data_IF_377283113738
#
_entry.id   IF_377283113738
#
_cell.length_a   1.000
_cell.length_b   1.000
_cell.length_c   1.000
_cell.angle_alpha   90.00
_cell.angle_beta   90.00
_cell.angle_gamma   90.00
#
_symmetry.space_group_name_H-M   'P 1'
#
loop_
_entity.id
_entity.type
_entity.pdbx_description
1 polymer ?
#
# COMPACT_ATOMS: atom_id res chain seq x y z
N UNK A 1 59.80 3.99 -6.53
CA UNK A 1 58.70 3.89 -5.53
C UNK A 1 59.33 4.74 -4.66
N UNK A 2 59.24 5.69 -4.34
CA UNK A 2 59.56 6.74 -3.34
C UNK A 2 58.82 7.16 -2.11
N UNK A 3 59.74 6.99 -1.35
CA UNK A 3 59.06 7.15 0.34
C UNK A 3 57.99 7.51 0.36
N UNK A 4 57.40 8.95 -0.28
CA UNK A 4 56.38 9.83 -0.71
C UNK A 4 54.91 9.50 -1.14
N UNK A 5 55.34 8.23 -2.06
CA UNK A 5 54.64 7.61 -2.61
C UNK A 5 53.58 6.71 -1.77
N UNK A 6 54.59 6.14 -1.41
CA UNK A 6 54.10 5.21 -0.32
C UNK A 6 53.56 5.73 1.03
N UNK A 7 53.84 6.81 1.02
CA UNK A 7 52.87 7.96 2.19
C UNK A 7 51.67 8.19 2.14
N UNK A 8 51.48 8.71 0.78
CA UNK A 8 50.21 8.79 0.30
C UNK A 8 49.15 7.86 -0.13
N UNK A 9 49.71 6.76 -0.68
CA UNK A 9 48.90 5.57 -0.93
C UNK A 9 48.54 4.77 0.17
N UNK A 10 49.73 4.67 1.53
CA UNK A 10 48.84 4.65 3.10
C UNK A 10 47.96 5.48 3.67
N UNK A 11 48.02 6.50 3.52
CA UNK A 11 47.09 8.24 3.98
C UNK A 11 45.93 7.90 2.93
N UNK A 12 46.06 7.68 1.70
CA UNK A 12 44.39 7.58 1.07
C UNK A 12 43.57 6.00 1.41
N UNK A 13 44.46 5.36 1.74
CA UNK A 13 43.70 4.27 2.29
C UNK A 13 43.47 4.35 3.92
N UNK A 14 43.90 4.98 4.62
CA UNK A 14 43.55 4.87 5.58
C UNK A 14 42.34 5.46 5.74
N UNK A 15 42.40 6.65 4.74
CA UNK A 15 41.61 7.67 5.02
C UNK A 15 39.86 7.17 3.75
N UNK A 16 40.51 6.43 3.35
CA UNK A 16 39.22 5.59 2.57
C UNK A 16 38.51 4.66 2.99
N UNK A 17 39.08 4.35 4.18
CA UNK A 17 39.09 2.64 5.09
C UNK A 17 37.97 3.48 6.18
N UNK A 18 38.42 4.32 6.75
CA UNK A 18 37.50 5.74 7.83
C UNK A 18 36.60 6.08 6.94
N UNK A 19 36.44 6.71 5.93
CA UNK A 19 35.12 7.19 5.69
C UNK A 19 34.38 5.87 5.25
N UNK A 20 34.73 4.61 4.27
CA UNK A 20 33.84 3.49 4.05
C UNK A 20 33.27 2.88 5.40
N UNK A 21 33.80 3.17 6.39
CA UNK A 21 33.47 2.32 7.50
C UNK A 21 32.36 3.20 7.99
N UNK A 22 32.36 4.75 8.32
CA UNK A 22 31.63 5.70 8.92
C UNK A 22 30.00 5.59 7.52
N UNK A 23 30.04 5.40 6.38
CA UNK A 23 29.22 5.42 5.99
C UNK A 23 28.46 3.95 6.04
N UNK A 24 28.57 2.72 6.40
CA UNK A 24 28.29 1.49 6.32
C UNK A 24 27.51 1.81 7.57
N UNK A 25 27.85 2.30 8.56
CA UNK A 25 27.30 2.73 10.28
C UNK A 25 26.14 3.43 9.71
N UNK A 26 26.37 4.60 8.47
CA UNK A 26 25.04 5.68 8.61
C UNK A 26 23.97 4.80 8.02
N UNK A 27 24.35 4.06 6.69
CA UNK A 27 23.41 3.44 6.12
C UNK A 27 22.57 1.84 6.81
N UNK A 28 23.35 1.67 7.95
CA UNK A 28 23.09 0.30 9.02
C UNK A 28 22.38 0.93 9.90
N UNK A 29 22.18 2.08 10.10
CA UNK A 29 21.76 2.49 11.08
C UNK A 29 19.89 3.01 10.58
N UNK A 30 19.10 1.80 10.03
CA UNK A 30 17.96 1.83 10.11
C UNK A 30 16.80 2.80 11.24
N UNK A 31 16.04 3.63 11.00
CA UNK A 31 15.37 3.95 11.89
C UNK A 31 14.60 2.91 12.52
N UNK A 32 14.67 2.89 13.73
CA UNK A 32 13.93 2.19 15.19
C UNK A 32 12.36 1.80 13.84
N UNK A 33 12.27 0.46 14.22
CA UNK A 33 10.90 -0.39 13.86
C UNK A 33 10.51 0.68 14.71
N UNK A 34 9.28 1.25 14.49
CA UNK A 34 7.81 1.31 14.92
C UNK A 34 7.19 -0.28 15.38
N UNK A 35 7.55 -0.57 16.50
CA UNK A 35 6.44 -1.78 16.98
C UNK A 35 5.23 -1.40 17.61
N UNK A 36 4.43 -1.30 16.83
CA UNK A 36 3.20 -1.04 17.01
C UNK A 36 2.12 -2.25 17.87
N UNK A 37 2.50 -2.33 19.20
CA UNK A 37 1.89 -2.77 20.09
C UNK A 37 0.24 -2.64 20.75
N UNK A 38 -0.52 -3.65 19.59
CA UNK A 38 -1.62 -3.84 18.92
C UNK A 38 -2.05 -4.82 20.46
N UNK A 39 -2.93 -4.05 21.79
CA UNK A 39 -3.19 -4.59 23.07
C UNK A 39 -4.45 -4.73 22.41
N UNK A 40 -5.00 -5.84 22.05
CA UNK A 40 -6.36 -6.74 22.01
C UNK A 40 -7.28 -6.41 23.24
N UNK A 41 -7.89 -5.31 23.54
CA UNK A 41 -8.88 -5.74 24.74
C UNK A 41 -9.78 -6.65 24.47
N UNK A 42 -10.60 -7.79 24.88
CA UNK A 42 -11.78 -8.43 24.75
C UNK A 42 -12.36 -7.64 25.40
N UNK A 43 -12.94 -6.28 25.17
CA UNK A 43 -14.43 -5.74 25.43
C UNK A 43 -14.57 -4.41 24.91
N UNK A 44 -14.28 -4.49 23.52
CA UNK A 44 -14.48 -3.12 22.35
C UNK A 44 -16.05 -3.49 21.95
N UNK A 45 -16.65 -4.46 22.03
CA UNK A 45 -17.62 -4.03 21.75
C UNK A 45 -18.77 -3.24 21.78
N UNK A 46 -19.79 -1.89 21.73
CA UNK A 46 -20.59 -1.15 22.46
C UNK A 46 -21.68 -2.23 22.90
N UNK A 47 -21.78 -2.61 24.14
CA UNK A 47 -22.88 -3.69 24.55
C UNK A 47 -23.97 -2.66 23.98
N UNK A 48 -24.69 -2.87 23.21
CA UNK A 48 -26.91 -2.16 23.28
C UNK A 48 -26.90 -3.66 23.49
N UNK A 49 -27.89 -3.23 24.79
CA UNK A 49 -28.36 -4.06 25.23
C UNK A 49 -30.19 -4.23 24.34
N UNK A 50 -29.66 -5.28 23.42
CA UNK A 50 -31.48 -4.95 22.45
C UNK A 50 -31.66 -6.83 22.65
N UNK A 51 -32.52 -6.36 23.57
CA UNK A 51 -33.60 -7.68 24.17
C UNK A 51 -34.10 -8.61 22.66
N UNK A 52 -33.50 -10.08 22.67
CA UNK A 52 -34.61 -11.06 21.39
C UNK A 52 -35.66 -11.33 21.73
N UNK A 53 -36.48 -9.93 21.88
CA UNK A 53 -37.91 -10.24 21.23
C UNK A 53 -38.28 -9.24 20.11
N UNK A 54 -37.77 -8.24 19.57
CA UNK A 54 -38.23 -7.86 17.93
C UNK A 54 -38.53 -8.79 17.03
N UNK A 55 -39.37 -8.88 16.91
CA UNK A 55 -40.13 -9.77 15.64
C UNK A 55 -40.02 -9.50 14.41
N UNK A 56 -38.47 -9.98 13.70
CA UNK A 56 -37.96 -9.98 12.36
C UNK A 56 -38.62 -10.19 11.05
N UNK A 57 -40.01 -10.96 11.57
CA UNK A 57 -40.29 -11.83 10.44
C UNK A 57 -42.21 -11.21 10.03
N UNK A 58 -42.24 -9.76 10.44
CA UNK A 58 -43.32 -9.07 9.96
C UNK A 58 -43.13 -8.71 8.17
N UNK A 59 -43.18 -9.80 7.47
CA UNK A 59 -42.93 -9.34 5.99
C UNK A 59 -44.61 -8.94 5.88
N UNK A 60 -44.96 -8.14 5.07
CA UNK A 60 -46.48 -8.13 4.61
C UNK A 60 -46.20 -9.57 3.34
N UNK A 61 -47.76 -10.03 4.00
CA UNK A 61 -47.66 -11.53 2.57
C UNK A 61 -48.32 -11.31 0.86
N UNK A 62 -47.61 -11.08 0.34
CA UNK A 62 -48.07 -10.71 -1.53
C UNK A 62 -46.62 -10.52 -2.55
N UNK A 63 -45.17 -10.43 -1.82
CA UNK A 63 -44.43 -10.86 -2.84
C UNK A 63 -43.43 -11.67 -2.90
N UNK A 64 -43.27 -12.15 -3.72
CA UNK A 64 -42.09 -13.62 -3.98
C UNK A 64 -40.79 -13.09 -4.21
N UNK A 65 -39.80 -13.73 -3.23
CA UNK A 65 -38.68 -12.64 -3.14
C UNK A 65 -37.94 -13.33 -4.44
N UNK A 66 -37.16 -11.84 -5.02
CA UNK A 66 -36.76 -11.80 -6.10
C UNK A 66 -34.84 -12.16 -6.19
N UNK A 67 -34.59 -12.61 -6.81
CA UNK A 67 -33.06 -13.11 -7.30
C UNK A 67 -32.60 -14.64 -6.29
N UNK A 68 -33.32 -15.73 -6.10
CA UNK A 68 -32.86 -16.92 -5.49
C UNK A 68 -31.86 -17.24 -6.61
N UNK A 69 -30.88 -18.29 -6.19
CA UNK A 69 -29.96 -18.84 -6.86
C UNK A 69 -29.92 -19.97 -7.84
N UNK A 70 -31.53 -19.94 -7.83
CA UNK A 70 -32.38 -20.82 -8.72
C UNK A 70 -32.62 -20.46 -10.19
N UNK A 71 -32.38 -19.07 -10.20
CA UNK A 71 -33.10 -18.25 -11.36
C UNK A 71 -32.36 -18.06 -12.69
N UNK A 72 -31.55 -19.13 -13.31
CA UNK A 72 -31.10 -19.16 -14.22
C UNK A 72 -31.92 -20.10 -15.49
N UNK A 73 -32.80 -19.24 -16.14
CA UNK A 73 -33.45 -19.74 -17.39
C UNK A 73 -34.39 -18.34 -17.79
N UNK A 74 -33.76 -17.44 -18.75
CA UNK A 74 -34.11 -17.08 -19.97
C UNK A 74 -33.54 -16.03 -20.49
N UNK A 75 -32.62 -16.27 -21.04
CA UNK A 75 -32.46 -15.40 -22.83
C UNK A 75 -31.61 -16.17 -23.72
N UNK A 76 -32.40 -16.63 -24.17
CA UNK A 76 -31.99 -17.35 -25.92
C UNK A 76 -33.99 -17.53 -25.85
N UNK A 77 -34.62 -16.46 -27.16
CA UNK A 77 -35.67 -17.01 -27.92
C UNK A 77 -36.38 -15.49 -28.25
N UNK A 78 -35.98 -14.79 -29.19
CA UNK A 78 -36.77 -14.03 -30.04
C UNK A 78 -37.30 -14.89 -30.82
N UNK A 79 -38.45 -14.23 -30.79
CA UNK A 79 -39.48 -14.52 -31.67
C UNK A 79 -40.80 -14.81 -31.55
N UNK A 80 -41.36 -13.75 -32.75
CA UNK A 80 -42.71 -13.85 -32.72
C UNK A 80 -43.83 -13.07 -32.29
N UNK A 81 -44.63 -12.15 -32.82
CA UNK A 81 -45.60 -11.10 -32.39
C UNK A 81 -47.05 -11.89 -32.10
N UNK A 82 -48.07 -10.80 -31.89
CA UNK A 82 -49.07 -10.58 -30.37
C UNK A 82 -50.26 -11.02 -31.31
N UNK A 83 -51.34 -11.30 -30.00
CA UNK A 83 -52.74 -11.34 -30.17
C UNK A 83 -53.02 -10.94 -28.82
N UNK A 84 -53.97 -9.79 -28.55
CA UNK A 84 -54.65 -10.14 -27.58
C UNK A 84 -56.20 -10.12 -26.96
N UNK A 85 -56.35 -10.97 -26.01
CA UNK A 85 -57.64 -11.08 -25.64
C UNK A 85 -58.26 -12.09 -24.58
N UNK A 86 -59.13 -11.02 -23.22
CA UNK A 86 -59.89 -12.28 -22.96
C UNK A 86 -59.27 -12.14 -21.31
N UNK A 87 -60.98 -11.42 -20.41
CA UNK A 87 -60.19 -10.85 -19.23
C UNK A 87 -61.51 -12.50 -18.08
N UNK A 88 -61.45 -11.99 -16.86
CA UNK A 88 -62.49 -12.43 -15.52
C UNK A 88 -62.24 -13.96 -15.53
N UNK A 89 -62.11 -14.44 -14.03
CA UNK A 89 -62.60 -14.34 -12.61
C UNK A 89 -62.52 -15.14 -12.12
N UNK A 90 -62.37 -14.96 -10.85
CA UNK A 90 -62.51 -15.99 -9.31
C UNK A 90 -63.31 -17.46 -9.62
N UNK A 91 -63.40 -18.06 -8.22
CA UNK A 91 -62.47 -18.17 -6.92
C UNK A 91 -62.68 -19.74 -6.24
N UNK A 92 -62.27 -19.41 -4.83
CA UNK A 92 -62.42 -20.05 -3.61
C UNK A 92 -62.27 -21.54 -3.71
N UNK A 93 -61.32 -22.35 -2.59
CA UNK A 93 -61.75 -22.75 -1.17
C UNK A 93 -60.77 -23.32 -0.07
N UNK A 94 -61.26 -22.69 0.78
CA UNK A 94 -60.41 -23.17 2.11
C UNK A 94 -60.92 -24.33 2.93
N UNK A 95 -60.52 -25.33 3.41
CA UNK A 95 -60.93 -25.73 4.90
C UNK A 95 -59.23 -25.51 5.99
N UNK A 96 -59.56 -25.35 6.94
CA UNK A 96 -59.32 -25.31 8.49
C UNK A 96 -58.89 -26.50 8.87
N UNK A 97 -57.75 -27.09 9.72
CA UNK A 97 -57.92 -27.80 10.75
C UNK A 97 -57.14 -27.26 12.00
N UNK A 98 -58.09 -27.43 13.20
CA UNK A 98 -57.28 -27.67 14.52
C UNK A 98 -56.68 -28.83 14.65
N UNK A 99 -55.36 -28.42 15.90
CA UNK A 99 -54.64 -29.88 16.20
C UNK A 99 -53.44 -29.37 16.55
N UNK A 100 -54.11 -29.26 18.62
CA UNK A 100 -53.23 -29.67 19.49
C UNK A 100 -52.30 -29.10 19.31
N UNK A 101 -51.93 -28.66 20.99
CA UNK A 101 -50.05 -28.24 21.59
C UNK A 101 -49.72 -29.49 22.47
N UNK A 102 -48.66 -30.60 22.15
CA UNK A 102 -48.58 -31.48 23.30
C UNK A 102 -47.20 -30.60 23.84
N UNK A 103 -47.20 -30.58 25.44
CA UNK A 103 -46.05 -30.32 26.37
C UNK A 103 -45.13 -31.61 26.78
N UNK A 104 -44.33 -31.64 26.85
CA UNK A 104 -43.11 -32.65 27.03
C UNK A 104 -42.33 -32.20 28.44
N UNK A 105 -42.61 -32.61 29.61
CA UNK A 105 -42.16 -32.37 31.17
C UNK A 105 -40.77 -32.68 30.94
N UNK A 106 -39.51 -31.76 31.51
CA UNK A 106 -38.46 -32.45 32.04
C UNK A 106 -38.30 -32.98 33.49
N UNK A 107 -37.64 -34.21 33.16
CA UNK A 107 -37.60 -35.30 34.53
C UNK A 107 -35.91 -34.33 34.77
N UNK A 108 -36.12 -34.14 36.13
CA UNK A 108 -34.88 -34.47 37.08
C UNK A 108 -33.99 -34.99 37.67
N UNK A 109 -32.73 -35.32 37.22
CA UNK A 109 -31.83 -36.41 37.60
C UNK A 109 -31.06 -35.69 38.84
N UNK A 110 -31.21 -36.46 40.33
CA UNK A 110 -30.59 -35.69 41.39
C UNK A 110 -29.03 -36.53 41.31
N UNK A 111 -27.83 -35.01 40.93
CA UNK A 111 -26.43 -35.59 40.61
C UNK A 111 -25.75 -34.35 42.00
N UNK A 112 -25.89 -34.81 43.17
CA UNK A 112 -24.55 -34.35 43.93
C UNK A 112 -23.49 -33.64 43.76
N UNK A 113 -23.91 -32.12 44.25
CA UNK A 113 -22.68 -31.41 43.96
C UNK A 113 -21.60 -31.49 44.72
N UNK A 114 -20.23 -31.27 44.00
CA UNK A 114 -18.86 -31.32 44.83
C UNK A 114 -18.44 -29.94 45.12
N UNK A 115 -18.16 -30.19 46.87
CA UNK A 115 -17.90 -28.98 47.50
C UNK A 115 -16.91 -27.77 46.98
N UNK A 116 -17.34 -27.05 46.83
CA UNK A 116 -16.35 -25.83 46.53
C UNK A 116 -16.03 -24.79 47.40
N UNK A 117 -14.44 -25.01 47.48
CA UNK A 117 -13.94 -23.70 48.51
C UNK A 117 -14.31 -22.43 48.28
N UNK A 118 -15.38 -21.49 49.12
CA UNK A 118 -14.97 -20.11 49.42
C UNK A 118 -14.11 -19.45 49.65
N UNK A 119 -13.65 -18.63 48.13
CA UNK A 119 -12.30 -17.57 48.55
C UNK A 119 -12.98 -16.55 48.69
N UNK A 120 -12.54 -15.77 49.37
CA UNK A 120 -13.41 -14.49 49.54
C UNK A 120 -12.42 -12.99 48.86
N UNK A 121 -13.56 -12.87 47.66
CA UNK A 121 -12.99 -12.06 47.30
C UNK A 121 -13.51 -10.50 47.77
N UNK A 122 -11.70 -9.73 48.35
CA UNK A 122 -12.02 -8.67 48.65
C UNK A 122 -11.65 -7.77 47.84
N UNK A 123 -12.88 -6.95 47.15
CA UNK A 123 -12.92 -6.02 46.42
C UNK A 123 -11.98 -4.66 47.10
N UNK A 124 -10.60 -4.60 46.72
CA UNK A 124 -10.05 -3.55 46.82
C UNK A 124 -9.60 -2.99 45.92
N UNK A 125 -10.62 -1.87 45.88
CA UNK A 125 -10.73 -0.42 44.44
C UNK A 125 -9.49 -0.12 44.88
N UNK A 126 -8.33 -0.41 44.42
CA UNK A 126 -7.23 0.69 44.37
C UNK A 126 -7.54 1.70 43.01
N UNK A 127 -7.90 2.38 43.66
CA UNK A 127 -8.03 3.78 42.46
C UNK A 127 -6.39 4.40 42.14
N UNK A 128 -5.46 3.63 41.06
CA UNK A 128 -4.69 4.48 40.06
C UNK A 128 -5.41 5.46 39.78
N UNK A 129 -5.12 6.41 39.57
CA UNK A 129 -5.37 7.76 38.88
C UNK A 129 -4.18 7.23 37.84
N UNK A 130 -5.00 6.79 36.93
CA UNK A 130 -3.89 7.06 35.19
C UNK A 130 -4.20 8.37 34.69
N UNK A 131 -2.88 9.03 35.13
CA UNK A 131 -3.45 10.57 33.82
C UNK A 131 -2.84 9.71 32.64
N UNK A 132 -3.66 10.33 31.96
CA UNK A 132 -3.12 10.46 30.50
C UNK A 132 -1.74 10.43 30.06
N UNK A 133 -0.90 9.93 29.40
CA UNK A 133 -0.06 10.69 29.03
C UNK A 133 -0.57 11.21 27.57
N UNK A 134 -0.55 12.18 26.86
CA UNK A 134 -1.14 12.79 25.77
C UNK A 134 -0.16 11.81 24.57
N UNK A 135 -0.95 10.97 24.22
CA UNK A 135 -0.25 10.12 23.43
C UNK A 135 -0.68 11.02 22.46
N UNK A 136 0.28 11.16 21.29
CA UNK A 136 0.26 12.23 20.29
C UNK A 136 -0.41 11.91 19.20
N UNK A 137 -0.30 10.35 18.95
CA UNK A 137 -1.04 9.31 17.83
C UNK A 137 -2.31 9.74 17.43
N UNK A 138 -3.61 10.27 18.32
CA UNK A 138 -4.54 10.40 18.03
C UNK A 138 -4.74 11.76 17.29
N UNK A 139 -3.70 12.43 17.37
CA UNK A 139 -3.44 13.58 16.50
C UNK A 139 -3.11 13.33 15.17
N UNK A 140 -2.02 12.33 14.94
CA UNK A 140 -1.51 11.83 13.52
C UNK A 140 -2.47 11.58 12.84
N UNK A 141 -3.54 10.87 13.42
CA UNK A 141 -4.47 10.04 12.78
C UNK A 141 -5.41 11.01 12.34
N UNK A 142 -5.52 12.44 13.13
CA UNK A 142 -6.70 13.34 12.69
C UNK A 142 -6.21 14.82 11.49
N UNK A 143 -4.99 14.58 11.76
CA UNK A 143 -4.19 15.20 10.39
C UNK A 143 -4.47 14.38 9.29
N UNK A 144 -5.33 15.20 8.56
CA UNK A 144 -5.60 14.62 6.71
C UNK A 144 -4.00 14.74 6.27
N UNK A 145 -4.44 13.78 4.97
CA UNK A 145 -3.29 13.10 4.25
C UNK A 145 -2.65 14.78 4.06
N UNK A 146 -1.02 14.76 4.42
CA UNK A 146 -0.48 15.63 4.60
C UNK A 146 -0.48 16.25 2.88
N UNK A 147 -0.93 17.49 2.79
CA UNK A 147 -0.31 18.24 1.63
C UNK A 147 0.59 17.66 0.65
N UNK A 148 0.65 17.15 -0.52
CA UNK A 148 1.47 16.74 -1.03
C UNK A 148 2.19 17.76 -1.51
N UNK A 149 3.05 18.01 -1.91
CA UNK A 149 4.31 19.17 -2.46
C UNK A 149 3.68 18.97 -4.00
N UNK A 150 3.71 20.20 -4.96
CA UNK A 150 3.62 19.86 -6.35
C UNK A 150 4.81 18.85 -6.55
N UNK A 151 6.14 19.24 -6.00
CA UNK A 151 7.32 17.85 -6.84
C UNK A 151 6.95 16.64 -6.35
N UNK A 152 6.20 16.74 -5.32
CA UNK A 152 5.86 15.09 -5.57
C UNK A 152 4.60 14.44 -5.87
N UNK A 153 3.89 15.03 -6.21
CA UNK A 153 2.65 15.09 -7.36
C UNK A 153 3.12 14.86 -8.67
N UNK A 154 4.23 15.52 -8.87
CA UNK A 154 4.84 15.62 -10.20
C UNK A 154 5.56 14.55 -10.40
N UNK A 155 6.59 13.80 -9.17
CA UNK A 155 7.40 12.76 -9.35
C UNK A 155 6.38 11.28 -9.23
N UNK A 156 4.60 11.21 -9.08
CA UNK A 156 3.74 10.19 -9.09
C UNK A 156 3.69 10.10 -10.55
N UNK A 157 3.63 11.27 -11.46
CA UNK A 157 3.38 11.41 -13.10
C UNK A 157 1.91 12.50 -13.24
N UNK A 158 1.61 13.10 -11.66
CA UNK A 158 0.78 14.34 -12.01
C UNK A 158 1.23 15.51 -13.19
N UNK A 159 1.20 14.63 -14.27
CA UNK A 159 1.42 16.39 -15.58
C UNK A 159 0.81 17.72 -15.14
N UNK A 160 -0.32 17.53 -14.15
CA UNK A 160 -0.99 18.97 -14.30
C UNK A 160 0.04 19.60 -13.06
N UNK A 161 0.55 18.96 -12.34
CA UNK A 161 1.69 19.61 -10.77
C UNK A 161 2.53 20.24 -11.57
N UNK A 162 3.35 19.18 -13.04
CA UNK A 162 4.44 20.06 -13.94
C UNK A 162 4.11 21.45 -14.19
N UNK A 163 2.49 21.46 -15.02
CA UNK A 163 2.16 22.53 -15.49
C UNK A 163 2.01 24.04 -14.68
N UNK A 164 1.74 23.59 -13.30
CA UNK A 164 1.55 24.51 -12.12
C UNK A 164 2.76 25.34 -11.99
N UNK A 165 3.88 23.71 -11.59
CA UNK A 165 5.10 24.31 -11.29
C UNK A 165 5.66 25.66 -12.27
N UNK A 166 5.26 25.15 -13.87
CA UNK A 166 6.13 25.65 -14.73
C UNK A 166 5.44 27.07 -14.92
N UNK A 167 4.38 27.40 -15.22
CA UNK A 167 3.70 28.21 -15.47
C UNK A 167 3.67 29.41 -13.99
N UNK A 168 3.81 28.87 -12.86
CA UNK A 168 4.97 29.56 -11.64
C UNK A 168 6.12 30.65 -12.24
N UNK A 169 6.96 29.77 -12.39
CA UNK A 169 8.43 30.01 -12.66
C UNK A 169 8.34 30.79 -14.65
N UNK A 170 8.16 30.24 -15.08
CA UNK A 170 7.88 30.41 -16.70
C UNK A 170 7.37 31.95 -16.94
N UNK A 171 5.83 32.00 -16.35
CA UNK A 171 4.79 32.96 -16.57
C UNK A 171 4.00 33.08 -17.82
N UNK A 172 4.37 34.01 -18.88
CA UNK A 172 3.78 33.96 -20.56
C UNK A 172 4.83 33.46 -21.09
N UNK A 173 6.20 33.75 -21.11
CA UNK A 173 7.27 33.37 -22.35
C UNK A 173 7.37 31.99 -22.51
N UNK A 174 6.73 31.84 -23.31
CA UNK A 174 6.71 30.70 -24.43
C UNK A 174 8.27 29.55 -24.51
N UNK A 175 8.90 30.35 -24.36
CA UNK A 175 10.45 29.57 -25.00
C UNK A 175 10.83 29.28 -23.55
N UNK A 176 10.70 30.01 -22.30
CA UNK A 176 11.22 29.98 -20.61
C UNK A 176 10.52 28.56 -20.42
N UNK A 177 9.03 28.41 -20.48
CA UNK A 177 8.29 27.41 -20.09
C UNK A 177 8.47 26.00 -20.86
N UNK A 178 9.29 25.86 -22.67
CA UNK A 178 9.45 24.92 -22.42
C UNK A 178 11.02 24.26 -22.05
N UNK A 179 11.86 25.30 -21.99
CA UNK A 179 12.65 25.13 -21.29
C UNK A 179 12.65 24.49 -20.06
N UNK A 180 11.55 25.35 -19.06
CA UNK A 180 11.47 24.58 -17.81
C UNK A 180 10.90 22.92 -17.92
N UNK A 181 10.35 22.65 -18.91
CA UNK A 181 9.30 21.64 -19.02
C UNK A 181 10.42 21.07 -19.14
N UNK A 182 11.52 20.61 -19.70
CA UNK A 182 12.57 19.86 -20.42
C UNK A 182 13.27 19.48 -18.92
N UNK A 183 13.66 20.78 -18.49
CA UNK A 183 14.19 20.54 -16.67
C UNK A 183 13.55 19.61 -16.04
N UNK A 184 12.29 19.97 -15.70
CA UNK A 184 11.43 19.35 -15.00
C UNK A 184 11.05 18.17 -15.31
N UNK A 185 11.06 17.75 -16.28
CA UNK A 185 10.68 15.75 -17.24
C UNK A 185 11.98 15.54 -16.97
N UNK A 186 13.10 15.69 -17.08
CA UNK A 186 14.11 14.97 -17.20
C UNK A 186 15.09 15.22 -15.41
N UNK A 187 14.72 15.72 -14.46
CA UNK A 187 14.54 15.46 -13.25
C UNK A 187 13.32 14.10 -12.45
N UNK A 188 12.40 14.54 -13.22
CA UNK A 188 11.52 12.93 -12.81
C UNK A 188 11.42 12.19 -13.64
N UNK A 189 12.20 12.40 -15.02
CA UNK A 189 12.94 10.95 -15.12
C UNK A 189 13.51 10.25 -14.63
N UNK A 190 14.77 11.45 -14.23
CA UNK A 190 16.42 10.66 -13.49
C UNK A 190 16.15 10.30 -11.85
N UNK A 191 14.62 10.83 -11.40
CA UNK A 191 15.00 10.10 -9.94
C UNK A 191 13.77 8.89 -10.22
N UNK A 192 12.57 8.63 -11.01
CA UNK A 192 12.16 7.31 -11.91
C UNK A 192 12.87 6.15 -11.85
N UNK A 193 14.30 6.75 -12.54
CA UNK A 193 15.36 5.39 -13.46
C UNK A 193 16.23 5.19 -11.76
N UNK A 194 16.02 6.13 -10.94
CA UNK A 194 16.61 5.61 -9.62
C UNK A 194 16.40 5.50 -8.67
N UNK A 195 14.41 5.17 -8.17
CA UNK A 195 13.71 4.54 -8.45
C UNK A 195 13.90 3.11 -8.25
N UNK A 196 13.83 3.01 -9.90
CA UNK A 196 14.36 1.68 -10.11
C UNK A 196 15.20 0.72 -10.16
N UNK A 197 16.70 1.79 -10.04
CA UNK A 197 17.68 1.24 -9.96
C UNK A 197 17.94 0.91 -8.24
N UNK A 198 16.90 1.48 -7.18
CA UNK A 198 17.33 1.17 -5.85
C UNK A 198 16.25 0.29 -5.60
N UNK A 199 15.45 0.11 -6.75
CA UNK A 199 14.16 -1.62 -6.23
C UNK A 199 12.97 -0.62 -5.56
N UNK A 200 13.23 0.71 -5.09
CA UNK A 200 11.67 1.58 -5.06
C UNK A 200 10.72 1.56 -5.55
N UNK A 201 10.06 0.52 -5.93
CA UNK A 201 9.21 0.42 -7.12
C UNK A 201 7.65 -0.18 -5.94
N UNK A 202 6.45 0.54 -6.71
CA UNK A 202 4.94 0.01 -6.01
C UNK A 202 4.29 -0.74 -6.94
N UNK A 203 4.04 -2.19 -6.38
CA UNK A 203 3.23 -3.21 -7.12
C UNK A 203 1.95 -2.96 -6.98
N UNK A 204 1.27 -2.99 -7.84
CA UNK A 204 0.01 -3.22 -7.90
C UNK A 204 -0.72 -4.33 -7.04
N UNK A 205 -1.40 -4.34 -6.23
CA UNK A 205 -2.00 -4.87 -5.37
C UNK A 205 -3.33 -6.19 -6.72
N UNK A 206 -3.21 -7.30 -6.81
CA UNK A 206 -4.31 -7.96 -7.25
C UNK A 206 -3.33 -9.09 -8.66
N UNK A 207 -1.97 -9.20 -8.79
CA UNK A 207 -1.43 -10.40 -9.16
C UNK A 207 -1.38 -11.00 -8.15
N UNK A 208 -1.64 -12.38 -8.02
CA UNK A 208 -1.29 -13.71 -6.90
C UNK A 208 -0.45 -13.99 -6.55
N UNK A 209 1.03 -13.77 -7.60
CA UNK A 209 2.10 -13.70 -7.05
C UNK A 209 2.42 -12.77 -6.02
N UNK A 210 2.52 -11.34 -6.63
CA UNK A 210 2.63 -10.25 -5.34
C UNK A 210 2.32 -10.08 -4.18
N UNK A 211 0.54 -10.42 -4.34
CA UNK A 211 0.01 -10.55 -2.89
C UNK A 211 0.03 -11.64 -1.80
N UNK A 212 1.14 -12.42 -2.49
CA UNK A 212 2.02 -13.32 -1.11
C UNK A 212 2.57 -12.60 -0.34
N UNK A 213 2.94 -11.61 -0.66
CA UNK A 213 4.09 -10.60 -0.18
C UNK A 213 3.71 -9.34 0.79
N UNK A 214 4.68 -9.02 1.27
CA UNK A 214 4.23 -7.24 2.00
C UNK A 214 5.77 -6.54 0.79
N UNK A 215 4.86 -5.22 0.79
CA UNK A 215 5.86 -4.16 -0.01
C UNK A 215 7.14 -4.68 -0.30
N UNK A 216 7.82 -4.74 1.54
CA UNK A 216 9.06 -4.67 1.74
C UNK A 216 9.75 -5.84 1.19
N UNK A 217 9.11 -7.05 1.24
CA UNK A 217 9.48 -8.46 0.65
C UNK A 217 9.29 -8.26 -0.84
N UNK A 218 8.32 -7.78 -1.75
CA UNK A 218 8.57 -7.73 -3.07
C UNK A 218 9.62 -6.62 -3.85
N UNK A 219 9.95 -5.90 -2.95
CA UNK A 219 11.37 -4.86 -3.31
C UNK A 219 12.72 -5.89 -3.25
N UNK A 220 12.51 -6.14 -2.33
CA UNK A 220 13.51 -7.14 -1.96
C UNK A 220 13.54 -8.54 -3.00
N UNK A 221 12.36 -9.09 -3.37
CA UNK A 221 12.52 -9.79 -4.35
C UNK A 221 13.15 -9.25 -5.77
N UNK A 222 13.02 -7.55 -6.08
CA UNK A 222 13.24 -7.24 -7.30
C UNK A 222 14.51 -7.24 -7.04
N UNK A 223 15.38 -6.33 -6.03
CA UNK A 223 16.84 -6.16 -6.02
C UNK A 223 17.51 -7.59 -6.07
N UNK A 224 16.93 -8.63 -5.40
CA UNK A 224 18.10 -10.37 -5.70
C UNK A 224 17.88 -10.31 -6.93
N UNK A 225 16.88 -10.45 -8.18
CA UNK A 225 16.74 -10.64 -9.43
C UNK A 225 17.29 -9.68 -9.91
N UNK A 226 17.81 -8.46 -9.70
CA UNK A 226 18.38 -7.33 -10.17
C UNK A 226 20.18 -8.15 -10.12
N UNK A 227 20.60 -8.49 -8.62
CA UNK A 227 21.62 -8.86 -8.35
C UNK A 227 22.13 -10.19 -9.75
N UNK A 228 21.06 -10.97 -10.16
CA UNK A 228 21.23 -12.02 -10.77
C UNK A 228 20.96 -11.91 -12.45
N UNK A 229 20.69 -10.33 -12.29
CA UNK A 229 20.99 -10.01 -13.82
C UNK A 229 19.44 -9.51 -14.41
N UNK A 230 18.24 -10.16 -13.65
CA UNK A 230 17.16 -9.61 -14.23
C UNK A 230 16.66 -8.28 -13.87
N UNK A 231 16.47 -7.33 -14.42
CA UNK A 231 16.21 -6.02 -14.06
C UNK A 231 14.80 -5.61 -14.83
N UNK A 232 13.85 -4.83 -13.86
CA UNK A 232 12.69 -4.14 -14.36
C UNK A 232 13.37 -2.67 -15.23
N UNK A 233 12.27 -2.82 -16.26
CA UNK A 233 12.33 -1.51 -17.36
C UNK A 233 12.29 -0.20 -17.00
N UNK A 234 11.24 -0.25 -15.58
CA UNK A 234 10.98 1.04 -15.34
C UNK A 234 9.48 1.53 -15.54
N UNK A 235 8.97 0.56 -16.55
CA UNK A 235 7.40 0.68 -17.05
C UNK A 235 6.52 -0.44 -16.90
N UNK A 236 6.68 -1.59 -17.46
CA UNK A 236 5.49 -2.59 -17.19
C UNK A 236 6.22 -4.27 -17.51
N UNK A 237 7.80 -4.03 -17.57
CA UNK A 237 8.42 -4.99 -18.28
C UNK A 237 9.77 -5.20 -17.63
N UNK A 238 10.39 -6.32 -18.61
CA UNK A 238 11.71 -7.05 -18.37
C UNK A 238 13.14 -6.30 -19.56
N UNK A 239 13.90 -5.56 -18.81
CA UNK A 239 14.56 -4.97 -19.93
C UNK A 239 15.59 -5.88 -20.74
N UNK A 240 15.36 -5.29 -22.27
CA UNK A 240 15.62 -6.03 -23.19
C UNK A 240 15.03 -7.62 -22.99
N UNK A 241 13.96 -7.62 -22.43
CA UNK A 241 13.20 -8.87 -22.85
C UNK A 241 13.86 -10.03 -22.08
N UNK A 242 14.32 -9.78 -21.16
CA UNK A 242 15.17 -10.86 -20.23
C UNK A 242 14.55 -11.28 -19.31
N UNK A 243 13.44 -12.39 -19.39
CA UNK A 243 12.72 -12.86 -18.79
C UNK A 243 12.98 -13.94 -17.71
N UNK A 244 13.13 -14.08 -16.40
CA UNK A 244 13.37 -15.52 -15.61
C UNK A 244 12.59 -16.12 -15.60
N UNK A 245 12.98 -17.38 -15.12
CA UNK A 245 12.42 -18.87 -15.45
C UNK A 245 11.65 -18.60 -13.38
N UNK A 246 10.99 -20.05 -13.76
CA UNK A 246 10.86 -19.96 -12.81
C UNK A 246 11.80 -20.66 -11.35
N UNK A 247 12.95 -21.22 -11.76
CA UNK A 247 14.22 -21.71 -11.11
C UNK A 247 14.29 -20.15 -10.12
N UNK A 248 14.79 -19.35 -10.70
CA UNK A 248 15.66 -17.70 -10.99
C UNK A 248 14.47 -17.40 -9.83
N UNK A 249 13.31 -17.11 -9.80
CA UNK A 249 12.25 -16.41 -8.70
C UNK A 249 12.71 -17.80 -7.39
N UNK A 250 12.90 -18.68 -7.74
CA UNK A 250 12.61 -19.57 -6.69
C UNK A 250 14.11 -19.41 -6.20
N UNK A 251 15.43 -19.17 -6.43
CA UNK A 251 16.51 -18.83 -6.07
C UNK A 251 16.32 -17.14 -4.83
N UNK A 252 15.58 -16.27 -6.16
CA UNK A 252 15.49 -15.17 -5.73
C UNK A 252 14.85 -14.74 -4.27
N UNK A 253 13.80 -15.73 -4.06
CA UNK A 253 12.71 -15.69 -2.85
C UNK A 253 13.87 -16.25 -1.81
N UNK A 254 14.71 -17.68 -1.90
CA UNK A 254 15.36 -18.15 -0.88
C UNK A 254 17.12 -17.22 -0.49
N UNK A 255 17.06 -16.14 -1.65
CA UNK A 255 18.21 -15.15 -1.27
C UNK A 255 17.81 -14.08 -0.09
N UNK A 256 16.50 -13.41 -0.32
CA UNK A 256 16.04 -12.84 1.09
C UNK A 256 15.34 -13.55 2.08
N UNK A 257 15.44 -14.93 2.21
CA UNK A 257 14.79 -15.90 3.33
C UNK A 257 13.69 -16.35 3.18
N UNK A 258 12.85 -16.09 2.10
CA UNK A 258 12.00 -16.73 2.08
C UNK A 258 11.55 -17.90 1.78
N UNK A 259 10.52 -19.10 2.29
CA UNK A 259 10.56 -20.53 1.72
C UNK A 259 10.16 -20.28 0.36
N UNK A 260 10.29 -20.86 -0.40
CA UNK A 260 9.76 -21.06 -2.05
C UNK A 260 8.35 -22.14 -1.92
N UNK A 261 8.21 -22.71 -1.03
CA UNK A 261 6.99 -23.77 -0.78
C UNK A 261 6.14 -23.32 -0.19
N UNK A 262 6.43 -21.62 0.29
CA UNK A 262 4.84 -21.30 1.22
C UNK A 262 3.94 -20.15 -0.02
N UNK A 263 4.67 -19.89 -1.47
CA UNK A 263 4.08 -19.57 -2.22
C UNK A 263 2.66 -20.52 -2.66
N UNK A 264 2.07 -19.76 -2.61
CA UNK A 264 0.30 -20.75 -3.05
C UNK A 264 0.41 -20.50 -4.17
N UNK A 265 0.78 -19.69 -5.15
CA UNK A 265 0.29 -19.29 -6.37
C UNK A 265 1.73 -18.81 -7.41
N UNK A 266 2.22 -20.38 -8.02
CA UNK A 266 2.90 -19.67 -8.37
C UNK A 266 2.81 -19.37 -9.97
N UNK A 267 3.52 -18.10 -10.33
CA UNK A 267 3.48 -17.94 -11.94
C UNK A 267 3.58 -18.62 -12.62
N UNK A 268 2.73 -18.91 -14.00
CA UNK A 268 3.41 -19.51 -15.23
C UNK A 268 4.47 -18.82 -16.25
N UNK A 269 5.09 -18.92 -16.84
CA UNK A 269 5.91 -18.29 -17.97
C UNK A 269 5.37 -16.88 -18.73
N UNK A 270 4.23 -17.03 -18.73
CA UNK A 270 3.84 -16.02 -19.32
C UNK A 270 3.12 -15.09 -18.61
N UNK A 271 3.08 -15.32 -17.53
CA UNK A 271 2.53 -14.53 -16.00
C UNK A 271 4.10 -14.22 -15.32
N UNK A 272 5.25 -14.75 -15.82
CA UNK A 272 6.35 -14.11 -15.63
C UNK A 272 6.59 -13.60 -16.26
N UNK A 273 6.45 -13.34 -17.56
CA UNK A 273 6.71 -12.13 -18.47
C UNK A 273 6.25 -11.18 -18.27
N UNK A 274 4.81 -10.78 -17.70
CA UNK A 274 4.01 -10.06 -17.26
C UNK A 274 3.60 -9.22 -16.12
N UNK A 275 5.03 -10.04 -15.38
CA UNK A 275 5.01 -9.95 -13.38
C UNK A 275 5.39 -8.37 -13.07
N UNK A 276 5.39 -7.83 -13.91
CA UNK A 276 5.74 -6.20 -13.71
C UNK A 276 4.64 -4.84 -14.31
N UNK A 277 3.52 -5.63 -15.03
CA UNK A 277 2.83 -5.27 -15.79
C UNK A 277 2.07 -4.09 -14.43
N UNK A 278 1.88 -3.07 -14.90
CA UNK A 278 0.82 -2.11 -13.87
C UNK A 278 2.25 -1.47 -12.45
N UNK A 279 3.37 -2.19 -12.29
CA UNK A 279 4.34 -1.90 -11.57
C UNK A 279 4.88 -0.44 -11.77
N UNK A 280 4.67 0.45 -10.68
CA UNK A 280 5.30 1.79 -11.18
C UNK A 280 6.63 1.76 -10.08
N UNK A 281 7.68 2.98 -10.80
CA UNK A 281 8.29 3.36 -9.74
C UNK A 281 8.14 4.49 -8.87
N UNK A 282 8.61 4.42 -7.69
CA UNK A 282 7.79 5.41 -6.50
C UNK A 282 8.79 6.36 -5.91
N UNK A 283 9.53 7.13 -7.27
CA UNK A 283 10.34 8.25 -6.50
C UNK A 283 10.02 9.14 -5.25
N UNK A 284 8.98 9.45 -5.30
CA UNK A 284 8.49 10.35 -4.21
C UNK A 284 8.83 9.65 -2.70
N UNK A 285 8.99 8.38 -2.63
CA UNK A 285 9.52 7.76 -1.34
C UNK A 285 10.99 7.70 -1.94
N UNK A 286 11.99 7.57 -2.64
CA UNK A 286 13.45 7.91 -2.53
C UNK A 286 13.11 9.41 -2.01
N UNK A 287 12.50 10.32 -2.62
CA UNK A 287 12.60 11.81 -2.75
C UNK A 287 11.91 12.18 -0.71
N UNK A 288 10.85 11.06 -0.22
CA UNK A 288 11.31 11.23 1.24
C UNK A 288 12.21 11.05 2.22
N UNK A 289 13.43 10.32 1.37
CA UNK A 289 14.57 9.89 2.49
C UNK A 289 15.59 11.22 2.57
N UNK A 290 15.57 11.62 1.30
CA UNK A 290 16.43 12.87 1.75
C UNK A 290 15.70 14.42 2.34
N UNK A 291 14.27 14.34 3.08
CA UNK A 291 13.61 15.42 3.74
C UNK A 291 12.95 16.07 3.65
N UNK A 292 12.29 17.16 4.42
CA UNK A 292 11.37 18.07 3.36
C UNK A 292 12.00 19.32 2.89
N UNK A 293 12.92 19.61 3.24
CA UNK A 293 13.47 21.29 2.77
C UNK A 293 14.22 20.50 1.45
N UNK A 294 14.37 19.40 0.59
CA UNK A 294 14.76 19.05 -0.71
C UNK A 294 16.29 20.20 -1.04
N UNK A 295 17.14 20.24 -0.17
CA UNK A 295 18.61 20.81 -0.45
C UNK A 295 19.14 20.76 -2.07
N UNK A 296 19.79 21.08 -2.22
CA UNK A 296 20.05 21.32 -3.69
C UNK A 296 21.25 20.10 -3.71
N UNK A 297 21.83 19.94 -2.91
CA UNK A 297 22.91 19.10 -2.78
C UNK A 297 22.66 17.65 -2.43
N UNK A 298 21.20 17.12 -1.13
CA UNK A 298 20.51 16.09 -1.61
C UNK A 298 19.74 15.82 -2.59
N UNK A 299 19.24 16.19 -3.37
CA UNK A 299 18.34 16.10 -4.53
C UNK A 299 19.83 15.40 -5.66
N UNK A 300 20.90 15.92 -5.88
CA UNK A 300 22.00 16.00 -6.52
C UNK A 300 22.55 14.23 -6.58
N UNK A 301 22.76 14.12 -4.67
CA UNK A 301 23.31 13.39 -4.37
C UNK A 301 22.03 12.00 -4.68
N UNK A 302 21.17 12.01 -4.77
CA UNK A 302 19.69 10.99 -5.25
C UNK A 302 19.95 10.71 -6.59
N UNK A 303 19.97 11.57 -7.06
CA UNK A 303 19.60 11.35 -8.74
C UNK A 303 21.28 10.90 -9.62
N UNK A 304 22.23 10.93 -8.54
CA UNK A 304 23.59 10.88 -8.81
C UNK A 304 24.01 10.94 -10.24
N UNK A 305 24.69 10.15 -10.83
CA UNK A 305 24.88 10.35 -12.54
C UNK A 305 24.77 11.51 -13.17
N UNK A 306 22.82 11.72 -13.41
CA UNK A 306 21.87 12.29 -13.81
C UNK A 306 22.16 13.57 -13.33
N UNK A 307 22.70 14.15 -12.39
CA UNK A 307 23.26 15.49 -12.19
C UNK A 307 24.09 16.18 -13.20
N UNK A 308 24.62 15.81 -13.53
CA UNK A 308 25.63 16.28 -14.81
C UNK A 308 24.80 17.02 -16.01
N UNK A 309 23.52 16.35 -16.27
CA UNK A 309 22.72 16.40 -17.65
C UNK A 309 21.70 17.18 -16.91
N UNK A 310 21.44 17.73 -15.30
CA UNK A 310 20.10 18.30 -15.17
C UNK A 310 20.84 19.96 -14.71
N UNK A 311 22.12 20.11 -15.08
CA UNK A 311 22.74 21.16 -14.97
C UNK A 311 22.05 22.42 -14.41
N UNK A 312 21.48 22.88 -15.61
CA UNK A 312 20.47 23.94 -15.85
C UNK A 312 19.54 24.46 -14.86
N UNK A 313 19.39 23.47 -14.57
CA UNK A 313 17.75 22.86 -13.51
C UNK A 313 18.55 23.09 -11.62
N UNK A 314 19.82 23.03 -11.59
CA UNK A 314 20.55 23.41 -10.78
C UNK A 314 21.11 24.68 -10.66
N UNK A 315 21.51 25.02 -11.37
CA UNK A 315 21.73 26.48 -11.66
C UNK A 315 20.73 27.53 -11.00
N UNK A 316 19.06 27.10 -11.15
CA UNK A 316 18.37 28.08 -11.31
C UNK A 316 17.41 27.17 -9.92
N UNK A 317 18.38 26.27 -9.15
CA UNK A 317 17.34 25.27 -8.06
C UNK A 317 16.62 26.27 -7.19
N UNK A 318 17.45 27.13 -6.65
CA UNK A 318 16.73 28.38 -5.48
C UNK A 318 15.66 28.90 -6.11
N UNK A 319 15.06 29.06 -7.46
CA UNK A 319 14.61 29.77 -8.43
C UNK A 319 13.06 29.16 -8.39
N UNK A 320 13.07 27.89 -8.38
CA UNK A 320 12.18 26.80 -8.88
C UNK A 320 11.64 26.37 -7.43
N UNK A 321 12.63 25.98 -6.19
CA UNK A 321 12.18 25.32 -5.09
C UNK A 321 11.45 26.10 -4.73
N UNK A 322 10.74 27.37 -4.20
CA UNK A 322 9.64 27.68 -2.89
C UNK A 322 8.49 27.02 -4.00
N UNK A 323 8.18 27.22 -5.60
CA UNK A 323 7.25 26.68 -6.43
C UNK A 323 7.08 25.26 -6.18
N UNK A 324 7.88 24.14 -6.15
CA UNK A 324 8.30 22.63 -6.28
C UNK A 324 7.39 22.63 -4.72
N UNK A 325 7.99 23.05 -3.45
CA UNK A 325 7.51 22.67 -1.99
C UNK A 325 5.81 23.77 -1.94
N UNK A 326 5.42 24.42 -3.15
CA UNK A 326 3.70 24.69 -3.09
C UNK A 326 3.89 26.21 -2.01
N UNK A 327 5.13 26.97 -1.75
CA UNK A 327 5.26 27.77 -0.65
C UNK A 327 4.79 29.27 -1.97
N UNK A 328 3.85 29.58 -1.63
CA UNK A 328 3.43 31.11 -2.57
C UNK A 328 4.27 31.73 -1.39
N UNK A 329 5.05 32.76 -2.71
CA UNK A 329 5.63 33.80 -2.44
C UNK A 329 4.52 34.94 -1.51
N UNK A 330 4.58 35.02 -0.15
CA UNK A 330 3.25 36.25 0.48
C UNK A 330 4.10 37.34 -0.54
N UNK A 331 3.32 38.11 -1.20
CA UNK A 331 3.80 39.44 -1.54
C UNK A 331 2.70 40.32 -0.85
#
# INVERSE_FOLDING_TARGET
MTASELAFLALGLLLGAATGAAMIVVLGSRSPRREIRVTVTRDALPRRSETLSQDAFVTSPAEPARGGPGDRRWFDRDGFSPDPGIAAAFPMTVPTSVGRRVAIPIETWPGTAPDRTAVPYVASAVGLAIEPDADPAPEDLRAGPIPQTPLERMLRGEHRAMVEVVDAVAGEDSLRRRDWELLLGGLAEAMADMAVRESVVDFPMGTAFWDAFTVEQCRRIVAALWTMGFRYDGRDGWVEHHVPVYRDLSLALADIGEDPRRVRAWPNAAEIAELFVGVRPAPEELLAAAGPDYGVEDVQALVGEHATKLRGLWIAWDEVLPHLLGQERAA
#
